data_IF_301084079701
#
_entry.id   IF_301084079701
#
_cell.length_a   1.000
_cell.length_b   1.000
_cell.length_c   1.000
_cell.angle_alpha   90.00
_cell.angle_beta   90.00
_cell.angle_gamma   90.00
#
_symmetry.space_group_name_H-M   'P 1'
#
loop_
_entity.id
_entity.type
_entity.pdbx_description
1 polymer ?
#
# COMPACT_ATOMS: atom_id res chain seq x y z
N UNK A 1 -12.47 -11.81 10.49
CA UNK A 1 -12.40 -10.62 9.63
C UNK A 1 -11.58 -11.15 8.34
N UNK A 2 -11.99 -10.58 7.34
CA UNK A 2 -11.60 -10.19 6.08
C UNK A 2 -10.73 -8.76 5.66
N UNK A 3 -9.83 -9.00 4.74
CA UNK A 3 -8.68 -8.40 4.40
C UNK A 3 -8.91 -7.62 3.13
N UNK A 4 -9.26 -7.19 2.24
CA UNK A 4 -8.64 -6.66 0.48
C UNK A 4 -7.55 -6.04 0.55
N UNK A 5 -6.74 -6.47 -0.40
CA UNK A 5 -5.28 -5.81 -0.69
C UNK A 5 -5.27 -5.31 -2.01
N UNK A 6 -4.93 -4.29 -2.33
CA UNK A 6 -5.45 -3.40 -4.04
C UNK A 6 -3.82 -2.96 -3.75
N UNK A 7 -3.26 -3.38 -4.91
CA UNK A 7 -1.91 -3.01 -4.99
C UNK A 7 -1.15 -3.50 -5.99
N UNK A 8 0.40 -3.64 -6.30
CA UNK A 8 0.90 -4.10 -7.31
C UNK A 8 2.17 -5.56 -6.53
N UNK A 9 3.48 -5.24 -7.20
CA UNK A 9 4.00 -6.57 -6.51
C UNK A 9 4.91 -6.15 -4.84
N UNK A 10 4.74 -5.02 -5.07
CA UNK A 10 4.86 -4.82 -3.51
C UNK A 10 3.72 -5.18 -2.46
N UNK A 11 2.63 -5.27 -2.54
CA UNK A 11 1.68 -6.02 -1.98
C UNK A 11 1.71 -7.87 -1.65
N UNK A 12 2.53 -8.44 -3.13
CA UNK A 12 2.36 -9.62 -3.05
C UNK A 12 3.53 -10.58 -2.38
N UNK A 13 4.76 -9.79 -3.26
CA UNK A 13 6.54 -9.82 -3.02
C UNK A 13 6.55 -10.53 -1.32
N UNK A 14 7.05 -11.84 -1.37
CA UNK A 14 7.14 -12.81 -0.66
C UNK A 14 6.61 -13.46 0.27
N UNK A 15 5.22 -13.73 -0.35
CA UNK A 15 3.88 -14.21 -0.15
C UNK A 15 3.32 -13.08 1.31
N UNK A 16 3.67 -11.51 1.23
CA UNK A 16 3.07 -10.77 2.38
C UNK A 16 1.74 -10.87 2.46
N UNK A 17 0.66 -11.09 1.91
CA UNK A 17 -1.04 -11.31 2.03
C UNK A 17 -1.15 -12.07 2.96
N UNK A 18 0.03 -13.37 3.01
CA UNK A 18 0.05 -14.43 3.99
C UNK A 18 0.85 -14.26 5.14
N UNK A 19 1.38 -13.23 5.18
CA UNK A 19 2.21 -12.94 6.56
C UNK A 19 1.22 -12.33 7.36
N UNK A 20 0.55 -11.37 6.28
CA UNK A 20 -0.65 -10.62 7.27
C UNK A 20 -1.74 -11.06 7.62
N UNK A 21 -2.42 -12.25 6.89
CA UNK A 21 -3.22 -13.33 7.61
C UNK A 21 -2.59 -14.27 8.30
N UNK A 22 -1.64 -14.93 8.67
CA UNK A 22 -0.80 -15.27 9.76
C UNK A 22 -0.69 -14.14 11.17
N UNK A 23 -0.63 -12.66 11.05
CA UNK A 23 -0.26 -11.95 11.92
C UNK A 23 -1.84 -11.35 12.52
N UNK A 24 -2.49 -11.23 11.59
CA UNK A 24 -4.25 -11.03 12.47
C UNK A 24 -5.39 -12.10 12.25
N UNK A 25 -4.76 -13.17 11.84
CA UNK A 25 -6.34 -14.33 12.17
C UNK A 25 -7.36 -14.07 10.92
N UNK A 26 -6.77 -13.09 10.13
CA UNK A 26 -7.58 -13.11 9.00
C UNK A 26 -7.63 -13.64 7.44
N UNK A 27 -8.55 -13.61 6.79
CA UNK A 27 -8.82 -13.91 5.41
C UNK A 27 -7.86 -13.17 4.83
N UNK A 28 -7.32 -13.03 4.06
CA UNK A 28 -6.41 -12.03 3.08
C UNK A 28 -6.44 -12.06 1.85
N UNK A 29 -7.24 -11.44 0.67
CA UNK A 29 -7.18 -11.35 -0.55
C UNK A 29 -6.79 -10.41 -0.69
N UNK A 30 -6.16 -10.74 -2.18
CA UNK A 30 -5.36 -9.74 -3.02
C UNK A 30 -5.59 -9.70 -4.11
N UNK A 31 -5.81 -8.24 -4.84
CA UNK A 31 -5.98 -7.66 -6.07
C UNK A 31 -4.76 -7.01 -6.71
N UNK A 32 -3.48 -7.44 -7.41
CA UNK A 32 -2.53 -6.84 -7.70
C UNK A 32 -1.82 -8.19 -8.72
N UNK A 33 -0.98 -6.72 -9.41
CA UNK A 33 -0.22 -6.94 -10.73
C UNK A 33 0.68 -6.59 -10.90
N UNK A 34 2.23 -6.73 -11.09
CA UNK A 34 3.13 -6.20 -11.11
C UNK A 34 3.22 -4.53 -12.03
N UNK A 35 3.63 -3.29 -11.50
CA UNK A 35 3.54 -2.44 -11.76
C UNK A 35 1.50 -1.56 -11.65
N UNK A 36 0.86 -2.43 -11.31
CA UNK A 36 -0.06 -1.75 -11.24
C UNK A 36 -0.56 -0.56 -10.42
N UNK A 37 -1.72 0.25 -10.55
CA UNK A 37 -1.93 1.54 -10.64
C UNK A 37 -3.50 1.53 -9.50
N UNK A 38 -3.57 2.04 -8.36
CA UNK A 38 -4.64 1.94 -7.92
C UNK A 38 -5.98 2.53 -8.67
N UNK A 39 -5.87 3.49 -9.82
CA UNK A 39 -6.48 4.02 -11.24
C UNK A 39 -6.84 2.40 -11.66
N UNK A 40 -6.48 1.73 -12.12
CA UNK A 40 -6.34 0.57 -13.11
C UNK A 40 -7.40 -0.41 -12.27
N UNK A 41 -7.93 -0.45 -10.33
CA UNK A 41 -8.25 -0.86 -9.89
C UNK A 41 -10.06 -0.11 -9.95
N UNK A 42 -10.07 0.64 -10.84
CA UNK A 42 -11.31 1.89 -10.61
C UNK A 42 -11.48 1.44 -12.18
N UNK A 43 -10.88 0.62 -13.01
CA UNK A 43 -11.25 0.96 -14.76
C UNK A 43 -12.06 -0.82 -14.54
N UNK A 44 -13.46 -0.70 -14.84
CA UNK A 44 -13.59 -2.09 -15.32
C UNK A 44 -13.38 -2.82 -16.50
N UNK A 45 -12.67 -1.99 -17.45
CA UNK A 45 -12.40 -2.75 -18.74
C UNK A 45 -11.06 -3.23 -18.61
N UNK A 46 -10.52 -3.23 -17.45
CA UNK A 46 -9.27 -4.16 -17.41
C UNK A 46 -9.37 -5.56 -16.49
N UNK A 47 -8.68 -6.40 -16.60
CA UNK A 47 -9.51 -7.55 -15.84
C UNK A 47 -9.23 -7.63 -14.43
N UNK A 48 -8.23 -6.59 -14.00
CA UNK A 48 -8.08 -6.43 -12.47
C UNK A 48 -8.70 -5.57 -12.04
N UNK A 49 -8.94 -4.48 -12.66
CA UNK A 49 -10.12 -3.49 -12.31
C UNK A 49 -11.65 -4.26 -11.76
N UNK A 50 -12.53 -5.19 -13.21
CA UNK A 50 -13.12 -5.83 -12.96
C UNK A 50 -13.66 -6.64 -12.24
N UNK A 51 -12.29 -6.88 -11.57
CA UNK A 51 -12.17 -7.96 -10.37
C UNK A 51 -12.69 -7.51 -9.13
N UNK A 52 -11.99 -6.09 -9.17
CA UNK A 52 -11.79 -5.49 -7.62
C UNK A 52 -13.25 -4.73 -7.54
N UNK A 53 -13.66 -4.23 -8.71
CA UNK A 53 -14.95 -3.66 -8.79
C UNK A 53 -16.01 -4.99 -8.42
N UNK A 54 -16.22 -5.88 -9.11
CA UNK A 54 -17.16 -7.38 -8.72
C UNK A 54 -17.32 -6.82 -7.02
N UNK A 55 -15.67 -7.39 -6.35
CA UNK A 55 -15.49 -7.99 -4.96
C UNK A 55 -15.91 -6.61 -4.12
N UNK A 56 -16.03 -5.42 -4.68
CA UNK A 56 -16.39 -3.81 -3.66
C UNK A 56 -17.60 -4.54 -3.95
N UNK A 57 -18.74 -4.80 -5.21
CA UNK A 57 -19.86 -4.79 -4.98
C UNK A 57 -20.54 -5.61 -4.30
N UNK A 58 -19.94 -7.01 -4.53
CA UNK A 58 -20.38 -8.55 -4.15
C UNK A 58 -20.20 -9.00 -3.00
N UNK A 59 -19.03 -8.46 -2.46
CA UNK A 59 -18.55 -9.00 -1.37
C UNK A 59 -18.62 -8.33 -0.11
N UNK A 60 -18.33 -8.99 0.96
CA UNK A 60 -17.95 -7.53 2.20
C UNK A 60 -16.59 -7.94 2.94
N UNK A 61 -16.13 -7.00 3.26
CA UNK A 61 -14.83 -6.73 3.33
C UNK A 61 -14.87 -6.20 4.89
N UNK A 62 -14.20 -6.33 5.95
CA UNK A 62 -13.60 -5.62 6.99
C UNK A 62 -12.54 -4.06 6.75
N UNK A 63 -11.52 -4.76 6.22
CA UNK A 63 -10.74 -3.86 5.66
C UNK A 63 -10.55 -3.84 4.32
N UNK A 64 -10.10 -2.95 3.42
CA UNK A 64 -9.69 -2.92 2.10
C UNK A 64 -8.03 -1.85 2.79
N UNK A 65 -6.85 -2.40 2.05
CA UNK A 65 -5.99 -1.78 2.09
C UNK A 65 -5.15 -1.61 0.42
N UNK A 66 -5.05 -0.06 0.44
CA UNK A 66 -4.46 0.08 -0.92
C UNK A 66 -3.01 0.63 -1.32
N UNK A 67 -2.30 -0.13 -1.75
CA UNK A 67 -1.05 0.57 -2.32
C UNK A 67 -0.69 1.14 -3.53
N UNK A 68 0.33 2.26 -3.82
CA UNK A 68 0.00 2.73 -5.10
C UNK A 68 1.42 2.29 -5.69
N UNK A 69 1.74 2.57 -6.94
CA UNK A 69 2.72 2.06 -7.72
C UNK A 69 3.72 3.08 -6.73
N UNK A 70 4.73 2.76 -6.98
CA UNK A 70 6.34 2.98 -5.64
C UNK A 70 6.40 4.38 -5.66
N UNK A 71 6.55 5.51 -7.21
CA UNK A 71 6.68 6.47 -7.65
C UNK A 71 5.62 7.30 -7.79
N UNK A 72 4.14 6.68 -7.51
CA UNK A 72 3.12 7.24 -8.30
C UNK A 72 2.51 8.40 -7.75
N UNK A 73 2.98 8.41 -6.67
CA UNK A 73 2.11 9.89 -5.39
C UNK A 73 3.27 10.84 -6.07
N UNK A 74 3.88 10.75 -6.31
CA UNK A 74 5.15 12.06 -6.43
C UNK A 74 5.11 12.22 -8.35
N UNK A 75 4.89 11.47 -9.37
CA UNK A 75 5.24 11.58 -10.51
C UNK A 75 3.61 11.79 -10.96
N UNK A 76 2.60 11.35 -10.81
CA UNK A 76 1.27 11.74 -10.61
C UNK A 76 0.19 11.85 -9.78
N UNK A 77 0.56 12.77 -8.67
CA UNK A 77 -0.45 12.76 -7.85
C UNK A 77 -1.88 13.65 -7.91
N UNK A 78 -1.96 13.93 -8.64
CA UNK A 78 -3.01 13.98 -9.24
C UNK A 78 -4.23 12.74 -9.27
N UNK A 79 -4.16 11.86 -10.01
CA UNK A 79 -4.20 11.05 -10.74
C UNK A 79 -4.49 9.80 -8.84
N UNK A 80 -3.44 9.58 -8.41
CA UNK A 80 -2.82 9.06 -6.66
C UNK A 80 -4.29 9.90 -6.04
N UNK A 81 -4.42 10.81 -5.76
CA UNK A 81 -5.20 11.66 -5.01
C UNK A 81 -6.45 11.33 -5.80
N UNK A 82 -7.01 11.04 -6.41
CA UNK A 82 -8.18 10.50 -7.12
C UNK A 82 -8.87 9.65 -7.08
N UNK A 83 -7.31 8.81 -7.23
CA UNK A 83 -7.85 7.21 -7.44
C UNK A 83 -8.14 6.80 -5.55
N UNK A 84 -7.27 7.52 -4.87
CA UNK A 84 -7.31 7.07 -3.10
C UNK A 84 -8.91 7.53 -3.33
N UNK A 85 -9.23 8.93 -3.42
CA UNK A 85 -10.76 9.45 -2.71
C UNK A 85 -12.01 8.51 -3.51
N UNK A 86 -12.13 8.15 -4.60
CA UNK A 86 -13.21 7.27 -5.11
C UNK A 86 -13.04 5.92 -4.54
N UNK A 87 -11.86 5.09 -4.73
CA UNK A 87 -11.58 3.81 -3.71
C UNK A 87 -11.86 3.65 -1.94
N UNK A 88 -11.67 4.77 -1.25
CA UNK A 88 -12.35 5.10 -0.05
C UNK A 88 -13.95 5.22 -0.35
N UNK A 89 -14.09 6.16 -1.21
CA UNK A 89 -15.48 6.46 -1.00
C UNK A 89 -16.05 4.70 -1.99
N UNK A 90 -15.75 3.74 -2.22
CA UNK A 90 -16.31 2.40 -2.39
C UNK A 90 -16.24 1.65 -1.56
N UNK A 91 -15.33 1.79 -0.57
CA UNK A 91 -14.88 0.70 0.19
C UNK A 91 -16.05 1.46 1.65
N UNK A 92 -16.23 2.34 1.95
CA UNK A 92 -17.05 2.53 2.94
C UNK A 92 -18.72 1.85 2.21
N UNK A 93 -18.74 2.49 1.12
CA UNK A 93 -20.05 1.92 0.63
C UNK A 93 -20.60 0.33 0.71
N UNK A 94 -19.34 -0.45 0.65
CA UNK A 94 -19.07 -2.07 1.09
C UNK A 94 -19.29 -1.84 2.65
N UNK A 95 -19.04 -1.13 3.31
CA UNK A 95 -19.10 -1.03 5.01
C UNK A 95 -17.40 -1.34 5.33
N UNK A 96 -16.43 -1.20 4.75
CA UNK A 96 -15.32 -1.73 4.95
C UNK A 96 -14.50 0.09 5.67
N UNK A 97 -13.37 -0.60 6.05
CA UNK A 97 -12.21 0.55 6.64
C UNK A 97 -11.28 0.69 5.80
N UNK A 98 -10.94 1.93 5.17
CA UNK A 98 -9.98 2.15 4.35
C UNK A 98 -8.45 2.42 4.86
N UNK A 99 -7.80 1.62 4.44
CA UNK A 99 -6.42 1.52 5.15
C UNK A 99 -5.02 1.80 3.88
N UNK A 100 -4.69 3.04 4.11
CA UNK A 100 -3.41 3.22 3.15
C UNK A 100 -1.97 2.51 3.16
N UNK A 101 -1.41 1.67 2.35
CA UNK A 101 -0.48 1.65 2.88
C UNK A 101 0.52 2.28 2.06
N UNK A 102 1.81 3.38 2.90
CA UNK A 102 2.13 3.77 2.32
C UNK A 102 3.65 3.21 2.27
N UNK A 103 3.82 3.39 0.99
CA UNK A 103 5.06 2.99 0.08
C UNK A 103 6.60 3.64 0.73
N UNK A 104 7.57 3.18 0.35
CA UNK A 104 8.96 3.60 0.94
C UNK A 104 9.49 4.24 -0.40
N UNK A 105 10.87 4.97 0.19
CA UNK A 105 12.07 5.18 -1.16
C UNK A 105 12.86 4.02 -1.82
N UNK A 106 12.89 4.27 -3.06
CA UNK A 106 14.34 3.65 -3.44
C UNK A 106 15.62 3.04 -2.69
N UNK A 107 16.02 2.52 -2.75
CA UNK A 107 17.43 2.47 -2.06
C UNK A 107 18.50 3.56 -2.08
N UNK A 108 18.75 3.91 -1.03
CA UNK A 108 19.70 5.01 -0.72
C UNK A 108 21.09 4.42 -1.37
N UNK A 109 21.95 5.47 -2.62
CA UNK A 109 22.55 5.01 -3.72
C UNK A 109 22.19 3.79 -4.35
N UNK A 110 21.43 3.13 -4.70
CA UNK A 110 20.84 2.23 -5.50
C UNK A 110 20.57 2.80 -6.68
N UNK A 111 20.49 1.68 -8.30
CA UNK A 111 20.76 2.76 -9.64
C UNK A 111 19.42 2.96 -9.98
N UNK A 112 18.35 2.72 -9.33
CA UNK A 112 16.88 3.26 -9.76
C UNK A 112 16.68 4.32 -9.13
N UNK A 113 17.49 5.05 -7.89
CA UNK A 113 17.13 6.03 -7.89
C UNK A 113 17.79 7.04 -8.49
N UNK A 114 19.45 6.48 -8.41
CA UNK A 114 20.05 7.78 -9.14
C UNK A 114 19.82 8.07 -10.66
N UNK A 115 19.38 6.59 -11.43
CA UNK A 115 18.72 6.69 -12.68
C UNK A 115 17.51 8.11 -12.59
N UNK A 116 16.89 8.37 -11.84
CA UNK A 116 15.60 8.95 -10.91
C UNK A 116 16.48 10.84 -11.29
N UNK A 117 17.33 10.80 -11.28
CA UNK A 117 17.96 12.29 -10.54
C UNK A 117 17.64 12.72 -9.05
N UNK A 118 16.64 11.28 -8.13
CA UNK A 118 16.29 11.33 -7.02
C UNK A 118 16.88 11.20 -5.90
N UNK A 119 17.35 12.24 -4.65
CA UNK A 119 17.72 11.68 -3.39
C UNK A 119 16.79 10.88 -2.76
N UNK A 120 17.11 10.77 -1.44
CA UNK A 120 16.85 9.03 -0.79
C UNK A 120 15.93 9.68 0.08
N UNK A 121 16.25 11.18 0.63
CA UNK A 121 15.24 12.02 1.82
C UNK A 121 14.37 12.38 0.87
N UNK A 122 14.57 13.35 -0.14
CA UNK A 122 13.74 13.83 -0.68
C UNK A 122 12.72 12.74 -1.38
N UNK A 123 12.79 11.65 -1.81
CA UNK A 123 11.84 10.65 -2.00
C UNK A 123 10.98 10.32 -0.82
N UNK A 124 11.54 10.04 0.33
CA UNK A 124 10.74 9.84 1.39
C UNK A 124 9.93 10.58 1.67
N UNK A 125 10.14 11.92 2.14
CA UNK A 125 9.60 12.92 2.53
C UNK A 125 8.38 13.49 1.74
N UNK A 126 8.72 13.23 0.17
CA UNK A 126 7.21 13.26 -0.54
C UNK A 126 6.50 12.15 -0.78
N UNK A 127 6.81 10.97 -0.21
CA UNK A 127 5.99 9.63 -0.60
C UNK A 127 4.98 9.66 1.17
N UNK A 128 5.93 10.46 2.09
CA UNK A 128 4.97 10.46 3.56
C UNK A 128 4.10 11.57 3.24
N UNK A 129 4.58 12.61 2.48
CA UNK A 129 3.43 14.05 2.35
C UNK A 129 2.29 13.51 2.02
N UNK A 130 2.41 12.83 0.36
CA UNK A 130 1.51 12.72 0.00
C UNK A 130 0.57 11.49 0.47
N UNK A 131 1.23 10.30 1.27
CA UNK A 131 0.10 9.64 2.08
C UNK A 131 -0.55 9.81 3.17
N UNK A 132 -0.10 10.58 3.56
CA UNK A 132 -0.30 11.65 4.91
C UNK A 132 -2.12 12.11 4.80
N UNK A 133 -1.51 13.22 3.71
CA UNK A 133 -2.46 14.07 2.98
C UNK A 133 -3.90 13.25 2.42
N UNK A 134 -3.67 12.16 2.04
CA UNK A 134 -4.13 11.22 1.21
C UNK A 134 -5.24 10.45 2.44
N UNK A 135 -4.84 9.97 3.83
CA UNK A 135 -5.15 9.31 4.74
C UNK A 135 -5.99 10.58 5.22
N UNK A 136 -5.48 11.43 5.63
CA UNK A 136 -6.64 12.88 6.10
C UNK A 136 -7.65 13.00 5.53
N UNK A 137 -7.46 13.73 4.29
CA UNK A 137 -8.37 13.76 3.25
C UNK A 137 -9.90 12.70 2.87
N UNK A 138 -9.43 11.36 3.43
CA UNK A 138 -10.04 10.47 2.82
C UNK A 138 -10.18 9.82 4.63
N UNK A 139 -10.12 9.86 5.58
CA UNK A 139 -10.04 9.81 6.58
C UNK A 139 -10.00 8.01 6.52
N UNK A 140 -8.43 7.94 6.03
CA UNK A 140 -8.22 6.43 6.00
C UNK A 140 -7.82 6.35 6.96
N UNK A 141 -7.18 4.88 7.49
CA UNK A 141 -6.33 4.35 8.56
C UNK A 141 -4.44 4.44 7.48
N UNK A 142 -3.50 4.71 8.29
CA UNK A 142 -2.62 5.02 7.68
C UNK A 142 -1.49 4.07 8.04
N UNK A 143 -1.10 3.41 7.28
CA UNK A 143 0.15 2.60 7.55
C UNK A 143 1.73 2.91 6.86
N UNK A 144 2.21 3.57 7.76
CA UNK A 144 3.05 4.60 7.63
C UNK A 144 4.47 3.30 7.13
N UNK A 145 4.55 2.82 6.55
CA UNK A 145 5.50 1.32 6.10
C UNK A 145 7.23 1.71 5.62
N UNK A 146 6.51 2.75 4.83
CA UNK A 146 7.49 3.99 4.17
C UNK A 146 8.38 4.30 5.41
N UNK A 147 7.52 5.00 6.56
CA UNK A 147 8.36 6.22 7.69
C UNK A 147 8.95 4.59 8.16
N UNK A 148 8.64 3.61 8.75
CA UNK A 148 9.34 2.86 9.30
C UNK A 148 10.52 1.84 8.53
N UNK A 149 10.82 1.96 7.50
CA UNK A 149 12.00 1.73 6.48
C UNK A 149 13.08 3.07 6.40
N UNK A 150 12.36 4.41 6.61
CA UNK A 150 13.03 5.50 6.89
C UNK A 150 14.14 5.26 7.82
N UNK A 151 13.21 4.89 9.06
CA UNK A 151 14.07 5.12 10.43
C UNK A 151 14.97 4.07 10.92
N UNK A 152 14.59 2.46 10.37
CA UNK A 152 15.32 1.86 9.75
C UNK A 152 17.15 1.38 10.19
N UNK A 153 17.90 1.48 10.92
CA UNK A 153 18.99 0.99 11.37
C UNK A 153 20.09 1.01 10.19
N UNK A 154 19.60 -0.09 9.70
CA UNK A 154 20.19 0.03 7.82
C UNK A 154 19.26 -0.53 7.25
N UNK A 155 18.66 0.84 6.39
CA UNK A 155 17.68 0.42 5.42
C UNK A 155 17.94 -0.64 4.46
N UNK A 156 19.29 -0.56 4.08
CA UNK A 156 19.79 -1.96 2.70
C UNK A 156 18.96 -3.74 3.13
N UNK A 157 18.81 -3.67 4.49
CA UNK A 157 18.53 -4.99 4.60
C UNK A 157 16.95 -5.07 4.60
N UNK A 158 16.19 -3.92 4.10
CA UNK A 158 14.58 -4.20 3.66
C UNK A 158 14.36 -4.20 2.05
N UNK A 159 15.71 -4.26 1.56
CA UNK A 159 15.10 -4.45 -0.38
C UNK A 159 15.95 -5.64 -0.71
N UNK A 160 15.42 -5.76 -1.49
CA UNK A 160 16.15 -7.07 -2.50
C UNK A 160 17.43 -6.15 -3.56
N UNK A 161 17.76 -7.36 -3.94
CA UNK A 161 18.67 -6.62 -4.86
C UNK A 161 18.76 -5.66 -6.07
N UNK A 162 17.40 -5.37 -6.08
CA UNK A 162 16.99 -4.23 -7.37
C UNK A 162 16.48 -3.38 -6.50
N UNK A 163 17.10 -3.15 -5.18
CA UNK A 163 16.91 -1.76 -4.12
C UNK A 163 15.39 -1.06 -4.42
N UNK A 164 14.35 -1.81 -4.95
CA UNK A 164 13.17 -1.30 -5.18
C UNK A 164 12.48 -1.70 -4.41
N UNK A 165 11.94 -3.67 -4.69
CA UNK A 165 11.33 -4.48 -3.94
C UNK A 165 11.39 -4.61 -2.38
N UNK A 166 10.51 -5.22 -1.57
CA UNK A 166 11.18 -5.44 -0.10
C UNK A 166 11.90 -6.49 -0.37
N UNK A 167 12.75 -7.12 0.26
CA UNK A 167 13.41 -8.21 1.21
C UNK A 167 12.07 -9.18 1.70
N UNK A 168 12.70 -10.18 1.89
CA UNK A 168 11.97 -10.96 3.11
C UNK A 168 11.14 -9.91 4.34
N UNK A 169 12.75 -9.58 5.29
CA UNK A 169 11.84 -8.60 5.85
C UNK A 169 11.41 -7.07 5.92
N UNK A 170 12.07 -6.83 4.43
CA UNK A 170 10.98 -5.68 4.59
C UNK A 170 9.19 -5.87 4.54
N UNK A 171 9.43 -7.20 3.44
CA UNK A 171 7.74 -7.38 3.34
C UNK A 171 7.01 -7.99 4.70
N UNK A 172 7.89 -8.07 5.91
CA UNK A 172 7.38 -8.72 7.16
C UNK A 172 6.88 -7.61 7.98
N UNK A 173 8.04 -6.63 7.79
CA UNK A 173 7.31 -5.15 8.28
C UNK A 173 6.35 -4.48 7.66
N UNK A 174 6.40 -4.56 6.22
CA UNK A 174 4.84 -4.03 5.86
C UNK A 174 3.69 -4.55 6.36
N UNK A 175 3.58 -6.33 6.39
CA UNK A 175 2.71 -6.72 7.19
C UNK A 175 2.50 -6.29 8.73
N UNK A 176 3.65 -6.46 9.44
CA UNK A 176 3.24 -6.13 10.88
C UNK A 176 2.92 -4.36 10.61
N UNK A 177 3.33 -3.42 10.44
CA UNK A 177 2.80 -2.48 10.06
C UNK A 177 1.51 -2.06 9.86
N UNK A 178 0.65 -2.98 8.65
CA UNK A 178 -0.75 -2.81 8.51
C UNK A 178 -1.52 -3.50 9.63
N UNK A 179 -0.69 -4.92 9.97
CA UNK A 179 -1.50 -5.27 11.00
C UNK A 179 -1.60 -4.46 12.31
N UNK A 180 -0.74 -3.74 13.01
CA UNK A 180 -0.41 -2.88 13.78
C UNK A 180 -1.61 -1.58 14.08
N UNK A 181 -1.95 -1.74 12.47
CA UNK A 181 -2.95 -0.41 12.15
C UNK A 181 -4.04 -0.60 12.48
N UNK A 182 -4.69 -2.15 12.14
CA UNK A 182 -5.96 -2.76 12.20
C UNK A 182 -6.02 -2.73 13.67
N UNK A 183 -5.07 -3.14 14.33
CA UNK A 183 -5.37 -3.97 15.69
C UNK A 183 -5.81 -2.76 16.42
N UNK A 184 -4.88 -1.64 16.34
CA UNK A 184 -4.93 -0.28 16.86
C UNK A 184 -6.59 -0.02 16.98
N UNK A 185 -7.44 0.04 15.71
CA UNK A 185 -8.35 0.79 15.47
C UNK A 185 -9.45 -0.33 15.95
N UNK A 186 -9.27 -1.57 15.74
CA UNK A 186 -10.44 -2.31 16.61
C UNK A 186 -10.29 -2.24 18.54
N UNK A 187 -9.08 -1.73 18.71
CA UNK A 187 -9.32 -1.32 20.35
C UNK A 187 -9.46 -0.65 20.88
N UNK A 188 -10.19 0.74 19.64
CA UNK A 188 -10.63 1.89 19.85
C UNK A 188 -12.14 2.29 19.83
N UNK A 189 -12.66 1.11 18.85
CA UNK A 189 -14.17 1.14 18.59
C UNK A 189 -14.78 0.70 19.83
#
# INVERSE_FOLDING_TARGET
MRILMLGNSFTFTNDMPQMLADLTGAEVTHHARGGARLSEQLNPNTRLGARTQAALAGERWDYVVLQEMSHGPITAPKRFFSSVERLCGQIRANGAVPVLFATWAYQKGGAKLAAKGWDYDGMASQLAEAYRKAALDNRALLADVGGRFYRWPDPRELYAADGVHPSELGSRMAAETIADVIRHHKEAE
#
